data_IF_682787463859
#
_entry.id   IF_682787463859
#
_cell.length_a   1.000
_cell.length_b   1.000
_cell.length_c   1.000
_cell.angle_alpha   90.00
_cell.angle_beta   90.00
_cell.angle_gamma   90.00
#
_symmetry.space_group_name_H-M   'P 1'
#
loop_
_entity.id
_entity.type
_entity.pdbx_description
1 polymer ?
#
# COMPACT_ATOMS: atom_id res chain seq x y z
N UNK A 1 -28.11 3.46 -13.32
CA UNK A 1 -27.37 4.92 -12.58
C UNK A 1 -26.28 5.37 -13.15
N UNK A 2 -25.97 5.97 -14.15
CA UNK A 2 -25.06 6.49 -14.93
C UNK A 2 -24.43 8.02 -13.95
N UNK A 3 -22.86 7.77 -14.12
CA UNK A 3 -22.18 8.56 -12.98
C UNK A 3 -21.33 9.57 -13.91
N UNK A 4 -20.76 10.67 -13.81
CA UNK A 4 -19.65 11.33 -14.55
C UNK A 4 -18.84 12.03 -13.60
N UNK A 5 -17.35 12.23 -13.44
CA UNK A 5 -16.44 12.80 -12.60
C UNK A 5 -15.82 13.76 -13.75
N UNK A 6 -16.15 14.92 -13.36
CA UNK A 6 -15.59 16.43 -13.82
C UNK A 6 -14.01 16.99 -12.93
N UNK A 7 -12.62 16.27 -13.15
CA UNK A 7 -11.51 16.95 -12.69
C UNK A 7 -11.01 18.18 -13.47
N UNK A 8 -10.73 19.64 -13.05
CA UNK A 8 -10.32 20.68 -13.41
C UNK A 8 -9.73 21.66 -12.60
N UNK A 9 -8.78 22.16 -13.59
CA UNK A 9 -8.05 23.45 -13.45
C UNK A 9 -8.34 24.45 -14.08
N UNK A 10 -8.39 25.51 -13.83
CA UNK A 10 -8.71 26.84 -14.37
C UNK A 10 -9.46 26.77 -15.61
N UNK A 11 -9.37 26.42 -16.13
CA UNK A 11 -9.86 26.19 -18.50
C UNK A 11 -9.46 24.75 -18.44
N UNK A 12 -9.00 23.96 -17.90
CA UNK A 12 -8.68 22.73 -18.65
C UNK A 12 -9.93 21.65 -17.39
N UNK A 13 -10.02 20.77 -18.31
CA UNK A 13 -11.28 19.20 -17.93
C UNK A 13 -10.72 18.17 -18.11
N UNK A 14 -11.39 17.33 -17.86
CA UNK A 14 -11.52 15.62 -18.10
C UNK A 14 -12.73 15.51 -17.35
N UNK A 15 -13.32 14.78 -18.18
CA UNK A 15 -14.91 14.20 -17.76
C UNK A 15 -14.19 12.54 -17.83
N UNK A 16 -15.05 11.96 -17.14
CA UNK A 16 -14.78 10.59 -16.99
C UNK A 16 -16.09 9.78 -16.64
N UNK A 17 -16.76 8.97 -17.39
CA UNK A 17 -17.68 8.50 -17.32
C UNK A 17 -17.92 6.90 -16.43
N UNK A 18 -18.93 6.56 -15.98
CA UNK A 18 -18.75 5.18 -14.81
C UNK A 18 -18.64 5.78 -14.12
N UNK A 19 -18.77 4.29 -12.66
CA UNK A 19 -18.43 4.43 -11.30
C UNK A 19 -17.03 4.50 -10.63
N UNK A 20 -16.02 4.36 -11.86
CA UNK A 20 -14.21 4.76 -11.77
C UNK A 20 -13.95 5.59 -12.53
N UNK A 21 -13.55 6.76 -11.61
CA UNK A 21 -12.97 7.68 -12.83
C UNK A 21 -11.80 7.24 -13.35
N UNK A 22 -11.43 7.48 -14.65
CA UNK A 22 -10.46 6.76 -15.06
C UNK A 22 -9.90 7.60 -16.37
N UNK A 23 -9.37 8.76 -16.01
CA UNK A 23 -9.00 9.53 -17.70
C UNK A 23 -8.01 8.77 -17.96
N UNK A 24 -7.76 9.58 -19.18
CA UNK A 24 -6.70 9.23 -20.66
C UNK A 24 -5.33 9.83 -19.73
N UNK A 25 -4.51 8.62 -19.68
CA UNK A 25 -3.20 8.94 -19.34
C UNK A 25 -2.72 10.00 -19.57
N UNK A 26 -2.51 10.58 -20.68
CA UNK A 26 -1.81 11.92 -21.08
C UNK A 26 -2.94 13.26 -20.91
N UNK A 27 -4.02 13.08 -21.13
CA UNK A 27 -4.43 14.34 -20.84
C UNK A 27 -4.50 14.76 -19.00
N UNK A 28 -4.22 13.27 -18.49
CA UNK A 28 -4.22 13.35 -16.82
C UNK A 28 -2.68 13.93 -16.59
N UNK A 29 -1.76 13.43 -16.99
CA UNK A 29 -0.47 13.86 -17.07
C UNK A 29 -0.06 15.62 -17.38
N UNK A 30 -1.10 15.66 -18.57
CA UNK A 30 -0.85 17.71 -18.91
C UNK A 30 -1.43 18.24 -17.53
N UNK A 31 -2.77 17.75 -17.21
CA UNK A 31 -3.68 18.66 -15.99
C UNK A 31 -2.92 18.65 -15.13
N UNK A 32 -2.32 17.44 -14.65
CA UNK A 32 -1.71 17.66 -13.15
C UNK A 32 -0.39 18.79 -13.47
N UNK A 33 0.18 18.31 -14.85
CA UNK A 33 1.40 19.66 -14.64
C UNK A 33 0.82 20.95 -14.93
N UNK A 34 -0.46 21.29 -15.17
CA UNK A 34 -1.17 22.29 -15.39
C UNK A 34 -1.05 22.99 -14.08
N UNK A 35 -1.72 21.87 -12.73
CA UNK A 35 -2.08 22.15 -11.99
C UNK A 35 -0.73 22.15 -10.36
N UNK A 36 0.31 21.52 -10.69
CA UNK A 36 1.38 21.76 -10.14
C UNK A 36 1.49 22.70 -8.84
N UNK A 37 1.36 22.46 -7.47
CA UNK A 37 1.55 23.44 -6.77
C UNK A 37 0.28 23.98 -6.36
N UNK A 38 -0.88 23.45 -6.69
CA UNK A 38 -2.42 24.12 -6.89
C UNK A 38 -3.28 23.08 -6.45
N UNK A 39 -4.68 23.12 -6.90
CA UNK A 39 -5.66 22.33 -6.35
C UNK A 39 -6.21 21.80 -7.57
N UNK A 40 -6.88 20.64 -7.96
CA UNK A 40 -7.81 20.15 -8.95
C UNK A 40 -9.32 20.65 -8.25
N UNK A 41 -10.00 20.37 -9.06
CA UNK A 41 -11.56 20.89 -8.30
C UNK A 41 -11.96 19.47 -9.14
N UNK A 42 -12.76 18.46 -8.15
CA UNK A 42 -13.68 17.56 -8.54
C UNK A 42 -14.64 17.43 -8.17
N UNK A 43 -15.84 16.66 -9.34
CA UNK A 43 -16.75 17.27 -9.33
C UNK A 43 -17.82 15.94 -9.46
N UNK A 44 -18.70 15.46 -8.77
CA UNK A 44 -19.59 14.31 -9.55
C UNK A 44 -20.98 14.71 -9.78
N UNK A 45 -21.54 13.94 -11.00
CA UNK A 45 -22.38 13.91 -11.05
C UNK A 45 -23.35 12.93 -11.47
N UNK A 46 -24.43 12.42 -11.12
CA UNK A 46 -24.98 11.48 -10.83
C UNK A 46 -26.60 11.29 -12.08
N UNK A 47 -26.98 10.49 -12.62
CA UNK A 47 -27.94 10.36 -12.97
C UNK A 47 -28.97 9.42 -12.55
N UNK A 48 -30.23 9.98 -12.05
CA UNK A 48 -31.51 8.81 -11.86
C UNK A 48 -32.42 9.56 -12.73
N UNK A 49 -33.76 8.92 -12.17
CA UNK A 49 -34.79 9.25 -12.69
C UNK A 49 -35.97 10.31 -13.09
N UNK A 50 -35.22 11.29 -12.21
CA UNK A 50 -35.19 13.06 -12.07
C UNK A 50 -34.46 13.49 -12.90
N UNK A 51 -33.19 13.17 -13.04
CA UNK A 51 -32.05 13.56 -14.43
C UNK A 51 -31.21 13.26 -13.53
N UNK A 52 -29.96 14.84 -13.92
CA UNK A 52 -28.62 14.76 -13.15
C UNK A 52 -28.58 16.07 -11.97
N UNK A 53 -28.30 14.52 -11.11
CA UNK A 53 -27.54 15.42 -9.46
C UNK A 53 -26.39 15.60 -9.25
N UNK A 54 -25.93 17.09 -9.27
CA UNK A 54 -24.94 17.81 -8.65
C UNK A 54 -24.69 17.10 -7.39
N UNK A 55 -23.08 16.62 -7.00
CA UNK A 55 -22.92 16.43 -5.59
C UNK A 55 -21.98 17.33 -5.58
N UNK A 56 -21.49 17.73 -3.92
CA UNK A 56 -20.43 18.93 -3.60
C UNK A 56 -19.18 18.56 -3.81
N UNK A 57 -18.82 19.45 -4.59
CA UNK A 57 -17.21 18.91 -5.47
C UNK A 57 -16.28 19.64 -4.09
N UNK A 58 -15.32 18.93 -4.56
CA UNK A 58 -13.79 18.20 -3.21
C UNK A 58 -12.88 19.06 -3.97
N UNK A 59 -11.32 19.18 -3.44
CA UNK A 59 -10.42 19.64 -4.00
C UNK A 59 -9.38 18.59 -3.26
N UNK A 60 -8.58 18.34 -4.64
CA UNK A 60 -7.26 17.61 -4.10
C UNK A 60 -5.90 18.91 -5.09
N UNK A 61 -5.06 18.42 -3.46
CA UNK A 61 -3.83 19.12 -4.04
C UNK A 61 -2.82 18.15 -4.62
N UNK A 62 -2.32 19.31 -5.54
CA UNK A 62 -1.28 19.10 -6.48
C UNK A 62 0.49 18.81 -6.33
N UNK A 63 0.89 18.33 -5.38
CA UNK A 63 2.45 18.57 -5.07
C UNK A 63 3.21 19.05 -6.06
N UNK A 64 3.63 20.20 -5.77
CA UNK A 64 4.83 21.05 -6.23
C UNK A 64 6.19 20.29 -6.57
N UNK A 65 6.08 18.93 -5.69
CA UNK A 65 7.26 18.03 -5.78
C UNK A 65 7.20 16.90 -6.85
N UNK A 66 8.64 16.29 -7.36
CA UNK A 66 8.39 15.00 -8.14
C UNK A 66 7.94 13.46 -7.20
N UNK A 67 7.17 13.03 -7.62
CA UNK A 67 7.75 11.62 -6.96
C UNK A 67 7.58 10.92 -7.08
N UNK A 68 8.20 9.49 -6.67
CA UNK A 68 8.76 8.08 -7.55
C UNK A 68 7.67 7.28 -8.16
N UNK A 69 7.40 6.70 -9.61
CA UNK A 69 6.26 6.43 -10.36
C UNK A 69 5.74 5.63 -9.54
N UNK A 70 6.48 4.91 -8.47
CA UNK A 70 5.86 3.48 -8.36
C UNK A 70 5.45 4.18 -6.43
N UNK A 71 4.24 3.25 -6.17
CA UNK A 71 3.69 3.11 -4.94
C UNK A 71 3.29 1.60 -4.90
N UNK A 72 3.89 1.36 -3.47
CA UNK A 72 3.71 0.04 -2.72
C UNK A 72 3.11 0.07 -1.88
N UNK A 73 2.17 -1.26 -1.38
CA UNK A 73 1.36 -0.70 -0.27
C UNK A 73 1.06 -2.24 -0.14
N UNK A 74 0.47 -2.86 1.18
CA UNK A 74 0.42 -3.55 1.46
C UNK A 74 -1.61 -3.54 1.46
N UNK A 75 -2.33 -4.57 0.71
CA UNK A 75 -3.77 -4.79 0.53
C UNK A 75 -4.47 -5.71 1.75
N UNK A 76 -5.27 -5.15 2.57
CA UNK A 76 -5.17 -5.76 4.12
C UNK A 76 -7.14 -6.14 3.40
N UNK A 77 -7.76 -7.31 3.50
CA UNK A 77 -8.79 -7.08 3.81
C UNK A 77 -9.45 -6.52 5.38
N UNK A 78 -10.95 -5.87 5.43
CA UNK A 78 -11.27 -5.22 6.81
C UNK A 78 -12.10 -6.41 8.22
N UNK A 79 -11.27 -7.87 7.79
CA UNK A 79 -11.18 -9.14 8.95
C UNK A 79 -10.04 -9.44 9.12
N UNK A 80 -9.93 -10.01 10.14
CA UNK A 80 -8.39 -10.93 10.92
C UNK A 80 -8.64 -12.13 10.41
N UNK A 81 -9.31 -12.55 9.54
CA UNK A 81 -9.26 -13.84 9.20
C UNK A 81 -9.01 -14.64 8.24
N UNK A 82 -9.30 -13.51 7.44
CA UNK A 82 -9.21 -13.65 5.54
C UNK A 82 -8.05 -13.37 5.16
N UNK A 83 -7.02 -14.26 6.20
CA UNK A 83 -5.20 -14.41 4.94
C UNK A 83 -5.12 -14.56 3.40
N UNK A 84 -6.24 -14.99 3.22
CA UNK A 84 -6.02 -15.54 1.62
C UNK A 84 -6.02 -14.56 0.53
N UNK A 85 -6.73 -13.49 1.03
CA UNK A 85 -6.69 -12.25 0.04
C UNK A 85 -5.84 -11.20 0.40
N UNK A 86 -4.79 -11.37 1.22
CA UNK A 86 -3.47 -10.40 2.09
C UNK A 86 -2.78 -10.43 0.99
N UNK A 87 -2.24 -9.26 0.58
CA UNK A 87 -1.19 -8.99 -0.84
C UNK A 87 -0.65 -7.78 -0.34
N UNK A 88 0.99 -8.12 -0.76
CA UNK A 88 1.83 -6.67 -0.93
C UNK A 88 1.62 -6.25 -2.68
N UNK A 89 1.48 -5.08 -3.13
CA UNK A 89 0.91 -4.56 -4.81
C UNK A 89 1.74 -3.55 -4.52
N UNK A 90 2.35 -2.99 -5.91
CA UNK A 90 2.77 -1.91 -6.59
C UNK A 90 1.88 -1.16 -7.25
N UNK A 91 1.96 -0.07 -7.59
CA UNK A 91 0.95 1.02 -8.61
C UNK A 91 1.87 1.34 -9.42
N UNK A 92 1.27 1.71 -10.34
CA UNK A 92 2.28 3.01 -11.62
C UNK A 92 1.75 4.26 -11.10
N UNK A 93 2.11 5.11 -11.23
CA UNK A 93 1.47 5.94 -10.91
C UNK A 93 1.33 7.29 -12.32
N UNK A 94 1.88 6.25 -13.51
CA UNK A 94 2.21 6.71 -14.93
C UNK A 94 1.05 6.43 -15.68
N UNK A 95 1.07 5.05 -15.18
CA UNK A 95 -0.47 4.52 -16.05
C UNK A 95 -1.60 3.90 -15.37
N UNK A 96 -1.46 3.94 -14.02
CA UNK A 96 -2.35 3.03 -13.29
C UNK A 96 -2.63 1.75 -13.22
N UNK A 97 -1.29 1.00 -13.93
CA UNK A 97 -1.63 -0.38 -13.57
C UNK A 97 -1.20 -0.63 -11.87
N UNK A 98 -1.69 -1.99 -11.75
CA UNK A 98 -1.67 -2.72 -10.41
C UNK A 98 -1.05 -3.68 -10.82
N UNK A 99 -0.41 -4.41 -10.03
CA UNK A 99 0.53 -5.52 -10.04
C UNK A 99 0.78 -6.38 -8.72
N UNK A 100 0.39 -7.64 -8.38
CA UNK A 100 0.72 -8.42 -7.29
C UNK A 100 2.80 -8.35 -7.28
N UNK A 101 3.37 -8.09 -6.04
CA UNK A 101 4.49 -7.88 -5.89
C UNK A 101 4.36 -9.64 -5.14
N UNK A 102 3.16 -9.94 -3.98
CA UNK A 102 3.78 -11.16 -3.30
C UNK A 102 2.33 -11.36 -2.70
N UNK A 103 1.91 -12.54 -3.04
CA UNK A 103 0.84 -13.34 -2.76
C UNK A 103 0.85 -13.87 -1.22
N UNK A 104 0.42 -13.71 0.22
CA UNK A 104 0.38 -14.48 0.97
C UNK A 104 0.11 -15.94 0.86
N UNK A 105 -0.50 -16.42 0.11
CA UNK A 105 -0.41 -17.64 -0.23
C UNK A 105 0.35 -18.68 -1.14
N UNK A 106 1.24 -17.75 -1.63
CA UNK A 106 2.54 -18.38 -2.30
C UNK A 106 3.24 -19.22 -1.29
N UNK A 107 3.16 -18.89 0.18
CA UNK A 107 4.23 -19.95 0.53
C UNK A 107 3.46 -20.90 1.25
N UNK A 108 2.29 -21.11 1.19
CA UNK A 108 1.41 -21.93 1.98
C UNK A 108 0.11 -22.83 1.30
N UNK A 109 0.20 -24.25 1.36
CA UNK A 109 -0.24 -25.01 0.85
C UNK A 109 -1.79 -25.07 1.43
N UNK A 110 -2.05 -24.67 2.76
CA UNK A 110 -3.12 -24.88 3.74
C UNK A 110 -3.51 -23.38 4.22
N UNK A 111 -5.00 -23.53 4.45
CA UNK A 111 -5.34 -22.13 4.92
C UNK A 111 -5.36 -21.85 6.49
N UNK A 112 -5.13 -20.83 6.78
CA UNK A 112 -5.33 -20.15 7.63
C UNK A 112 -3.55 -19.54 8.19
N UNK A 113 -3.54 -18.75 9.03
CA UNK A 113 -2.35 -18.09 9.84
C UNK A 113 -1.55 -17.61 9.27
N UNK A 114 -1.25 -17.24 7.81
CA UNK A 114 0.20 -16.87 6.96
C UNK A 114 -0.27 -15.01 7.18
N UNK A 115 0.85 -14.45 7.63
CA UNK A 115 0.87 -13.23 7.22
C UNK A 115 1.80 -12.60 6.88
N UNK A 116 1.68 -11.54 5.83
CA UNK A 116 3.25 -10.78 5.54
C UNK A 116 3.10 -9.49 5.67
N UNK A 117 4.43 -8.97 5.86
CA UNK A 117 4.31 -7.73 6.32
C UNK A 117 5.56 -6.43 6.55
N UNK A 118 5.61 -5.38 7.06
CA UNK A 118 6.35 -4.83 6.99
C UNK A 118 7.76 -4.81 5.72
N UNK A 119 6.88 -4.61 4.83
CA UNK A 119 7.49 -4.11 3.65
C UNK A 119 8.21 -2.64 3.46
N UNK A 120 9.72 -2.48 3.24
CA UNK A 120 10.66 -1.36 3.45
C UNK A 120 11.82 -1.65 2.36
N UNK A 121 11.75 -0.45 1.62
CA UNK A 121 12.99 -0.10 0.52
C UNK A 121 13.95 0.57 0.56
N UNK A 122 15.03 0.33 0.40
CA UNK A 122 16.69 1.20 0.88
C UNK A 122 16.29 2.51 0.05
N UNK A 123 15.96 3.75 1.01
CA UNK A 123 16.15 4.83 0.61
C UNK A 123 15.12 4.84 -0.96
N UNK A 124 14.17 4.33 -0.73
CA UNK A 124 12.82 4.41 -1.93
C UNK A 124 13.62 3.48 -3.10
N UNK A 125 14.10 3.01 -2.86
CA UNK A 125 15.11 2.12 -4.37
C UNK A 125 14.15 1.29 -4.65
N UNK A 126 13.67 0.72 -5.66
CA UNK A 126 12.69 -0.10 -6.19
C UNK A 126 13.70 -1.53 -6.09
N UNK A 127 14.52 -1.85 -6.38
CA UNK A 127 15.55 -2.33 -6.74
C UNK A 127 15.83 -3.24 -5.09
N UNK A 128 15.78 -2.77 -4.11
CA UNK A 128 16.20 -2.77 -2.91
C UNK A 128 14.74 -2.88 -1.91
N UNK A 129 14.36 -4.06 -1.55
CA UNK A 129 13.05 -4.43 -0.74
C UNK A 129 13.50 -5.48 0.20
N UNK A 130 12.71 -5.32 1.21
CA UNK A 130 12.68 -6.46 2.12
C UNK A 130 10.90 -6.61 2.87
N UNK A 131 10.40 -7.69 3.28
CA UNK A 131 9.47 -7.88 3.94
C UNK A 131 9.29 -9.15 4.93
N UNK A 132 8.70 -9.32 5.66
CA UNK A 132 8.42 -10.37 6.46
C UNK A 132 7.15 -11.37 5.84
N UNK A 133 7.65 -13.00 5.99
CA UNK A 133 6.35 -13.68 6.01
C UNK A 133 6.32 -14.54 7.31
N UNK A 134 5.64 -14.66 7.63
CA UNK A 134 4.87 -15.36 8.74
C UNK A 134 4.81 -16.33 8.90
N UNK A 135 4.48 -17.57 9.80
CA UNK A 135 4.09 -18.85 10.14
C UNK A 135 4.75 -19.94 9.77
N UNK A 136 4.05 -21.04 9.42
CA UNK A 136 5.13 -22.15 8.40
C UNK A 136 6.11 -22.26 8.12
N UNK A 137 5.73 -21.28 6.42
CA UNK A 137 7.22 -21.04 6.01
C UNK A 137 7.43 -19.26 6.20
N UNK A 138 7.73 -18.56 7.39
CA UNK A 138 8.15 -17.60 7.79
C UNK A 138 9.10 -17.44 7.42
N UNK A 139 9.66 -16.36 6.92
CA UNK A 139 11.05 -15.64 7.01
C UNK A 139 11.10 -14.20 6.83
N UNK A 140 12.25 -13.17 6.33
CA UNK A 140 12.42 -12.35 5.90
C UNK A 140 12.90 -12.35 4.20
N UNK A 141 12.16 -11.97 3.60
CA UNK A 141 12.24 -12.26 2.34
C UNK A 141 13.17 -11.09 1.54
N UNK A 142 14.41 -10.49 1.00
CA UNK A 142 15.04 -9.56 0.83
C UNK A 142 15.27 -9.82 -0.96
N UNK A 143 14.59 -8.51 -1.78
CA UNK A 143 14.96 -8.95 -3.17
C UNK A 143 15.85 -7.51 -2.70
N UNK A 144 17.02 -8.10 -3.74
CA UNK A 144 18.45 -6.83 -3.97
C UNK A 144 18.74 -7.04 -5.23
N UNK A 145 18.68 -6.03 -6.15
CA UNK A 145 19.55 -5.88 -7.83
C UNK A 145 19.49 -7.43 -8.44
N UNK A 146 18.18 -7.73 -8.29
CA UNK A 146 17.75 -8.62 -9.46
C UNK A 146 17.75 -10.28 -8.78
N UNK A 147 17.87 -10.46 -7.63
CA UNK A 147 18.35 -11.39 -6.69
C UNK A 147 17.14 -11.33 -5.30
N UNK A 148 16.43 -12.64 -5.27
CA UNK A 148 15.44 -13.03 -4.20
C UNK A 148 16.49 -14.00 -3.12
N UNK A 149 16.25 -13.49 -1.81
CA UNK A 149 16.65 -13.97 -0.63
C UNK A 149 15.82 -14.49 0.40
N UNK A 150 15.76 -15.29 1.05
CA UNK A 150 14.48 -15.82 2.31
C UNK A 150 15.83 -16.16 3.10
N UNK A 151 15.51 -15.28 4.20
CA UNK A 151 16.16 -15.72 5.62
C UNK A 151 15.73 -15.97 6.98
N UNK A 152 16.13 -16.54 7.72
CA UNK A 152 15.58 -16.99 8.70
C UNK A 152 16.06 -16.55 9.62
N UNK A 153 15.39 -15.43 10.44
CA UNK A 153 16.36 -14.83 11.44
C UNK A 153 15.97 -15.06 13.49
N UNK A 154 14.70 -16.05 13.14
CA UNK A 154 15.26 -16.84 14.47
C UNK A 154 16.02 -17.59 15.30
N UNK A 155 16.36 -16.83 16.61
CA UNK A 155 17.75 -17.65 17.17
C UNK A 155 17.23 -17.26 18.62
N UNK A 156 17.65 -18.49 19.17
CA UNK A 156 17.57 -18.58 20.91
C UNK A 156 17.90 -17.62 21.93
N UNK A 157 19.03 -16.89 21.30
CA UNK A 157 19.00 -15.54 21.60
C UNK A 157 18.23 -14.39 21.41
N UNK A 158 17.42 -14.33 20.89
CA UNK A 158 16.85 -13.38 20.17
C UNK A 158 15.12 -13.47 20.70
N UNK A 159 14.73 -12.51 21.43
CA UNK A 159 13.21 -12.15 21.81
C UNK A 159 11.82 -12.84 20.66
N UNK A 160 12.45 -12.09 19.16
CA UNK A 160 12.07 -12.87 18.34
C UNK A 160 12.49 -13.06 16.71
N UNK A 161 12.17 -13.18 15.61
CA UNK A 161 12.59 -13.28 14.78
C UNK A 161 12.55 -11.39 14.44
N UNK A 162 13.54 -10.65 13.73
CA UNK A 162 13.42 -9.24 13.27
C UNK A 162 12.10 -8.92 13.17
N UNK A 163 11.84 -7.81 12.94
CA UNK A 163 10.34 -6.84 13.29
C UNK A 163 11.06 -5.41 12.93
N UNK A 164 9.99 -4.72 12.58
CA UNK A 164 10.54 -2.77 11.98
C UNK A 164 11.91 -3.00 11.69
N UNK A 165 11.73 -3.31 10.02
CA UNK A 165 12.96 -2.95 9.57
C UNK A 165 13.63 -1.47 9.33
N UNK A 166 14.67 -0.79 9.57
CA UNK A 166 15.53 0.37 9.43
C UNK A 166 16.86 0.02 8.62
N UNK A 167 16.67 0.10 6.82
CA UNK A 167 17.33 0.28 6.11
C UNK A 167 18.80 1.49 6.57
N UNK A 168 19.88 0.76 6.14
CA UNK A 168 20.70 2.10 6.57
C UNK A 168 20.98 2.88 4.91
N UNK A 169 21.27 3.90 4.96
CA UNK A 169 21.02 4.86 3.83
C UNK A 169 21.45 4.73 2.07
N UNK A 170 22.85 3.70 2.72
CA UNK A 170 23.78 3.94 1.59
C UNK A 170 24.39 2.28 1.66
N UNK A 171 24.10 1.64 2.78
CA UNK A 171 25.33 -0.02 2.78
C UNK A 171 24.03 -0.78 2.91
N UNK A 172 24.49 -2.03 2.45
CA UNK A 172 23.47 -3.25 2.26
C UNK A 172 23.34 -3.78 3.75
N UNK A 173 22.83 -2.69 4.83
CA UNK A 173 22.57 -3.20 6.14
C UNK A 173 21.10 -3.04 6.19
N UNK A 174 20.56 -3.96 7.30
CA UNK A 174 19.12 -3.71 7.29
C UNK A 174 19.22 -4.08 9.22
N UNK A 175 18.92 -2.93 9.91
CA UNK A 175 18.87 -3.20 11.35
C UNK A 175 17.33 -3.56 11.51
N UNK A 176 17.16 -4.79 13.13
CA UNK A 176 15.69 -5.04 12.83
C UNK A 176 15.34 -5.27 14.64
N UNK A 177 14.32 -4.57 14.87
CA UNK A 177 13.91 -4.70 16.44
C UNK A 177 13.77 -6.47 16.65
N UNK A 178 13.87 -6.61 17.79
CA UNK A 178 13.43 -7.91 18.45
C UNK A 178 12.96 -7.88 19.68
N UNK A 179 11.67 -8.62 19.67
CA UNK A 179 10.61 -8.00 20.20
C UNK A 179 9.79 -8.75 20.69
N UNK A 180 9.17 -8.86 22.31
CA UNK A 180 8.39 -9.78 22.88
C UNK A 180 6.78 -9.02 22.44
N UNK A 181 6.02 -9.67 21.95
CA UNK A 181 4.77 -8.83 21.36
C UNK A 181 3.57 -9.66 21.98
N UNK A 182 2.39 -9.04 22.52
CA UNK A 182 1.45 -9.42 23.12
C UNK A 182 0.33 -8.37 22.11
N UNK A 183 -0.68 -9.28 22.01
CA UNK A 183 -1.87 -8.35 20.83
C UNK A 183 -2.85 -9.31 21.46
N UNK A 184 -3.98 -7.78 21.64
CA UNK A 184 -5.32 -8.09 22.14
C UNK A 184 -6.48 -7.88 21.28
N UNK A 185 -7.15 -8.62 21.17
CA UNK A 185 -8.56 -8.70 20.22
C UNK A 185 -9.77 -8.12 20.94
N UNK A 186 -9.96 -7.25 20.81
CA UNK A 186 -11.51 -6.80 21.30
C UNK A 186 -12.38 -6.97 20.26
N UNK A 187 -13.15 -7.71 20.67
CA UNK A 187 -14.34 -7.98 19.76
C UNK A 187 -15.77 -7.88 20.14
N UNK A 188 -15.65 -6.98 21.54
CA UNK A 188 -17.36 -6.84 21.72
C UNK A 188 -17.28 -5.14 21.02
N UNK A 189 -18.11 -4.53 20.61
CA UNK A 189 -18.32 -3.26 20.63
C UNK A 189 -17.29 -2.60 19.39
N UNK A 190 -16.77 -3.18 19.53
CA UNK A 190 -15.39 -2.54 18.77
C UNK A 190 -14.44 -3.69 18.17
N UNK A 191 -14.44 -4.08 16.57
CA UNK A 191 -13.52 -4.91 16.39
C UNK A 191 -12.54 -4.45 16.40
N UNK A 192 -11.02 -4.40 17.21
CA UNK A 192 -10.00 -3.61 17.27
C UNK A 192 -8.41 -5.06 17.64
N UNK A 193 -7.44 -4.50 17.45
CA UNK A 193 -6.45 -5.45 17.94
C UNK A 193 -5.59 -4.16 18.52
N UNK A 194 -5.18 -4.22 19.49
CA UNK A 194 -4.37 -3.71 20.41
C UNK A 194 -2.67 -4.28 20.66
N UNK A 195 -1.90 -3.61 19.66
CA UNK A 195 -0.46 -4.65 19.59
C UNK A 195 0.12 -3.67 20.93
N UNK A 196 1.26 -4.83 21.53
CA UNK A 196 1.86 -3.91 22.60
C UNK A 196 3.34 -4.66 22.69
N UNK A 197 4.78 -4.30 22.53
CA UNK A 197 5.28 -4.65 23.11
C UNK A 197 6.26 -4.68 23.98
N UNK A 198 6.24 -5.46 24.75
CA UNK A 198 6.38 -5.81 26.56
C UNK A 198 8.26 -5.58 26.71
N UNK A 199 8.73 -5.97 26.04
CA UNK A 199 10.02 -6.07 25.85
C UNK A 199 10.73 -6.04 24.02
N UNK A 200 11.80 -5.60 24.08
CA UNK A 200 12.51 -4.59 22.65
C UNK A 200 13.90 -4.75 22.73
N UNK A 201 14.48 -5.19 21.83
CA UNK A 201 16.12 -5.71 21.66
C UNK A 201 16.03 -4.29 20.08
N UNK A 202 17.60 -4.75 20.14
CA UNK A 202 18.33 -4.23 18.62
C UNK A 202 18.87 -5.14 17.88
#
# INVERSE_FOLDING_TARGET
TNMVTRISYQESEILCGGIKAMPDIEEWKELLNKAKGNKLQVTVYTENNDGWTLHKPFAISVSPDSINPYISYRLIPPSYVTYEQLTINQRCLENFDESVIYDNMLCSSESGEQCINCHSYQNYNPNKMQFHARQQNGGTIIAMDGKIKKINMKHDSLLSAGVYPAWHPRLNLIAYSSNRTQQNFHTKNLNKVEVFDTESDL
#
